data_IF_078442916331
#
_entry.id   IF_078442916331
#
_cell.length_a   1.000
_cell.length_b   1.000
_cell.length_c   1.000
_cell.angle_alpha   90.00
_cell.angle_beta   90.00
_cell.angle_gamma   90.00
#
_symmetry.space_group_name_H-M   'P 1'
#
loop_
_entity.id
_entity.type
_entity.pdbx_description
1 polymer ?
#
# COMPACT_ATOMS: atom_id res chain seq x y z
N UNK A 1 12.71 -8.96 10.26
CA UNK A 1 13.58 -9.28 10.66
C UNK A 1 13.65 -8.33 12.28
N UNK A 2 14.17 -9.08 13.40
CA UNK A 2 14.30 -9.16 14.47
C UNK A 2 15.27 -8.65 14.85
N UNK A 3 15.69 -7.11 16.13
CA UNK A 3 16.65 -6.92 16.95
C UNK A 3 16.26 -5.86 18.05
N UNK A 4 16.31 -6.31 19.28
CA UNK A 4 16.50 -5.31 20.23
C UNK A 4 17.53 -4.64 20.41
N UNK A 5 17.28 -3.40 21.86
CA UNK A 5 18.17 -3.33 22.69
C UNK A 5 18.10 -2.18 23.02
N UNK A 6 18.28 -1.84 24.75
CA UNK A 6 17.74 -0.67 25.76
C UNK A 6 18.70 0.53 26.14
N UNK A 7 19.00 1.39 27.04
CA UNK A 7 19.72 2.62 27.44
C UNK A 7 19.98 3.70 26.91
N UNK A 8 20.04 4.87 27.61
CA UNK A 8 20.00 5.52 29.23
C UNK A 8 21.39 5.64 28.95
N UNK A 9 22.63 6.61 29.79
CA UNK A 9 22.09 7.74 30.28
C UNK A 9 22.70 9.53 29.59
N UNK A 10 22.66 10.43 30.90
CA UNK A 10 23.26 11.92 30.62
C UNK A 10 24.48 11.87 31.55
N UNK A 11 24.85 12.97 31.94
CA UNK A 11 25.03 14.46 31.18
C UNK A 11 26.66 15.02 32.04
N UNK A 12 27.16 16.42 31.95
CA UNK A 12 27.60 17.80 32.13
C UNK A 12 28.16 18.56 31.48
N UNK A 13 28.18 19.83 31.70
CA UNK A 13 28.45 20.94 32.13
C UNK A 13 28.75 22.16 31.57
N UNK A 14 28.55 23.72 31.74
CA UNK A 14 28.29 25.12 31.59
C UNK A 14 30.06 25.80 31.77
N UNK A 15 30.38 26.63 31.61
CA UNK A 15 29.13 28.34 31.14
C UNK A 15 29.91 29.24 30.27
N UNK A 16 29.36 30.24 30.73
CA UNK A 16 29.35 31.81 29.70
C UNK A 16 30.44 32.78 29.62
N UNK A 17 30.56 33.39 29.57
CA UNK A 17 29.61 34.54 28.65
C UNK A 17 29.91 35.90 27.78
N UNK A 18 29.14 36.88 26.55
CA UNK A 18 29.40 38.00 26.95
C UNK A 18 27.96 38.61 26.01
N UNK A 19 27.37 39.46 26.06
CA UNK A 19 26.16 40.50 26.13
C UNK A 19 26.28 41.25 24.47
N UNK A 20 25.38 41.64 24.14
CA UNK A 20 24.58 42.78 24.11
C UNK A 20 23.27 42.82 23.47
N UNK A 21 22.53 43.70 23.55
CA UNK A 21 21.06 43.76 23.09
C UNK A 21 20.73 45.19 22.63
N UNK A 22 19.77 44.52 21.91
CA UNK A 22 18.22 45.57 21.46
C UNK A 22 17.36 45.61 20.89
N UNK A 23 16.03 46.19 20.98
CA UNK A 23 14.52 45.93 21.24
C UNK A 23 14.04 45.78 20.35
N UNK A 24 12.92 44.91 20.36
CA UNK A 24 11.61 44.93 20.17
C UNK A 24 10.74 44.67 18.88
N UNK A 25 10.60 43.68 18.48
CA UNK A 25 9.15 43.47 17.58
C UNK A 25 8.77 41.75 17.92
N UNK A 26 7.71 41.44 18.47
CA UNK A 26 7.08 40.00 18.45
C UNK A 26 6.78 39.55 17.31
N UNK A 27 7.20 38.13 16.91
CA UNK A 27 6.23 36.98 17.20
C UNK A 27 7.34 35.78 17.44
N UNK A 28 7.04 35.08 18.39
CA UNK A 28 7.72 33.72 18.63
C UNK A 28 7.24 32.37 17.71
N UNK A 29 8.39 31.56 17.24
CA UNK A 29 8.81 30.83 17.45
C UNK A 29 9.55 29.99 17.93
N UNK A 30 9.35 29.25 19.30
CA UNK A 30 10.87 29.52 20.06
C UNK A 30 11.49 27.61 19.48
N UNK A 31 12.11 27.63 18.73
CA UNK A 31 12.87 26.22 18.71
C UNK A 31 13.81 26.62 19.84
N UNK A 32 14.00 25.51 20.66
CA UNK A 32 14.66 25.31 21.66
C UNK A 32 16.05 24.40 21.30
N UNK A 33 16.66 24.67 20.72
CA UNK A 33 17.92 23.29 20.77
C UNK A 33 18.88 23.58 22.00
N UNK A 34 18.40 23.62 22.93
CA UNK A 34 18.99 22.70 24.35
C UNK A 34 19.47 21.56 24.60
N UNK A 35 20.52 20.65 24.24
CA UNK A 35 20.86 18.91 24.46
C UNK A 35 21.07 18.77 23.67
N UNK A 36 21.91 17.62 23.51
CA UNK A 36 22.85 16.59 22.93
C UNK A 36 22.36 16.04 21.41
N UNK A 37 22.91 15.36 20.91
CA UNK A 37 22.78 14.88 19.76
C UNK A 37 22.27 13.76 20.03
N UNK A 38 20.65 13.44 19.63
CA UNK A 38 20.07 12.71 20.38
C UNK A 38 19.72 11.52 19.82
N UNK A 39 19.87 10.01 20.24
CA UNK A 39 19.60 8.97 20.15
C UNK A 39 18.18 9.00 18.81
N UNK A 40 18.37 8.70 17.39
CA UNK A 40 17.53 8.52 16.30
C UNK A 40 16.35 8.12 16.67
N UNK A 41 15.05 8.90 16.64
CA UNK A 41 13.86 8.78 16.92
C UNK A 41 13.52 7.35 16.12
N UNK A 42 12.82 5.65 16.96
CA UNK A 42 12.60 4.81 16.02
C UNK A 42 11.09 5.07 15.52
N UNK A 43 11.07 4.88 14.41
CA UNK A 43 9.83 4.98 13.48
C UNK A 43 9.04 3.70 13.56
N UNK A 44 8.18 3.25 13.80
CA UNK A 44 7.18 1.80 13.24
C UNK A 44 5.75 1.86 12.39
N UNK A 45 5.96 1.37 11.29
CA UNK A 45 5.20 1.39 10.22
C UNK A 45 4.56 -0.11 10.52
N UNK A 46 3.43 0.13 10.64
CA UNK A 46 2.55 -0.86 10.56
C UNK A 46 1.91 -1.22 9.00
N UNK A 47 2.10 -2.34 8.13
CA UNK A 47 1.70 -3.60 7.03
C UNK A 47 0.72 -3.92 7.63
N UNK A 48 -0.85 -3.98 7.03
CA UNK A 48 -2.15 -5.03 6.83
C UNK A 48 -1.84 -5.13 5.25
N UNK A 49 -2.58 -6.27 4.62
CA UNK A 49 -2.85 -6.65 3.96
C UNK A 49 -4.15 -7.05 4.19
N UNK A 50 -5.23 -6.36 3.25
CA UNK A 50 -6.77 -7.00 3.15
C UNK A 50 -6.83 -8.59 3.26
N UNK A 51 -8.16 -8.44 3.94
CA UNK A 51 -8.50 -9.99 4.08
C UNK A 51 -9.06 -10.78 2.52
N UNK A 52 -9.25 -12.07 3.12
CA UNK A 52 -9.88 -12.60 1.86
C UNK A 52 -11.25 -11.69 0.93
N UNK A 53 -10.76 -11.94 -0.48
CA UNK A 53 -11.57 -11.76 -1.00
C UNK A 53 -12.68 -12.27 -1.88
N UNK A 54 -13.97 -12.37 -2.29
CA UNK A 54 -15.16 -12.80 -3.07
C UNK A 54 -14.18 -13.80 -4.41
N UNK A 55 -13.08 -13.13 -4.87
CA UNK A 55 -12.26 -13.40 -5.76
C UNK A 55 -11.34 -14.14 -5.58
N UNK A 56 -10.56 -13.95 -4.59
CA UNK A 56 -9.89 -15.39 -3.81
C UNK A 56 -10.38 -16.07 -3.52
N UNK A 57 -11.71 -16.09 -2.71
CA UNK A 57 -12.72 -17.39 -2.80
C UNK A 57 -12.85 -18.36 -4.16
N UNK A 58 -13.21 -17.21 -4.70
CA UNK A 58 -13.42 -18.20 -6.44
C UNK A 58 -11.96 -18.58 -7.15
N UNK A 59 -11.05 -18.32 -6.40
CA UNK A 59 -9.62 -18.66 -7.45
C UNK A 59 -9.72 -17.87 -8.67
N UNK A 60 -9.89 -16.47 -8.72
CA UNK A 60 -9.74 -15.96 -9.68
C UNK A 60 -8.97 -14.38 -9.80
N UNK A 61 -7.92 -14.17 -10.83
CA UNK A 61 -7.12 -13.37 -10.79
C UNK A 61 -7.87 -12.24 -10.71
N UNK A 62 -7.67 -10.95 -9.66
CA UNK A 62 -8.18 -9.93 -8.89
C UNK A 62 -7.66 -8.60 -9.71
N UNK A 63 -6.12 -8.37 -9.27
CA UNK A 63 -5.79 -7.14 -9.60
C UNK A 63 -6.71 -5.94 -9.68
N UNK A 64 -6.80 -4.89 -10.22
CA UNK A 64 -7.61 -3.80 -10.24
C UNK A 64 -8.94 -3.61 -10.46
N UNK A 65 -9.55 -4.98 -10.57
CA UNK A 65 -10.93 -5.52 -10.53
C UNK A 65 -11.56 -5.14 -9.09
N UNK A 66 -12.67 -4.85 -8.66
CA UNK A 66 -12.89 -3.83 -7.32
C UNK A 66 -13.78 -5.23 -6.64
N UNK A 67 -13.27 -6.14 -6.29
CA UNK A 67 -14.09 -7.27 -5.58
C UNK A 67 -14.49 -6.95 -4.08
N UNK A 68 -15.18 -7.35 -3.82
CA UNK A 68 -15.56 -7.34 -2.59
C UNK A 68 -14.47 -8.23 -1.35
N UNK A 69 -14.80 -8.14 0.42
CA UNK A 69 -14.11 -8.57 0.95
C UNK A 69 -15.72 -9.84 1.03
N UNK A 70 -14.61 -11.20 1.37
CA UNK A 70 -15.81 -12.29 1.75
C UNK A 70 -16.02 -12.51 2.93
N UNK A 71 -17.08 -12.82 3.73
CA UNK A 71 -17.43 -12.84 4.62
C UNK A 71 -16.03 -13.47 5.77
N UNK A 72 -15.72 -14.21 5.15
CA UNK A 72 -14.60 -14.74 6.04
C UNK A 72 -13.44 -13.30 6.04
N UNK A 73 -13.05 -12.78 5.16
CA UNK A 73 -12.11 -11.51 4.78
C UNK A 73 -12.89 -10.55 5.79
N UNK A 74 -13.95 -10.43 6.33
CA UNK A 74 -14.27 -9.64 6.94
C UNK A 74 -14.78 -9.96 8.43
N UNK A 75 -14.35 -11.36 8.97
CA UNK A 75 -13.87 -11.79 10.04
C UNK A 75 -12.32 -10.98 10.18
N UNK A 76 -11.77 -11.86 8.87
CA UNK A 76 -9.95 -11.54 8.77
C UNK A 76 -9.30 -10.07 9.13
N UNK A 77 -10.61 -8.70 8.81
CA UNK A 77 -10.18 -7.73 9.18
C UNK A 77 -10.96 -7.27 10.76
N UNK A 78 -11.34 -7.62 11.00
CA UNK A 78 -12.16 -7.44 11.84
C UNK A 78 -11.22 -7.91 13.54
N UNK A 79 -10.55 -9.02 12.75
CA UNK A 79 -9.45 -9.95 14.23
C UNK A 79 -7.70 -8.71 13.91
N UNK A 80 -8.04 -8.40 12.95
CA UNK A 80 -6.44 -7.25 12.94
C UNK A 80 -6.67 -6.08 13.70
N UNK A 81 -7.91 -5.64 13.69
CA UNK A 81 -8.21 -4.45 14.85
C UNK A 81 -7.82 -5.06 16.31
N UNK A 82 -8.37 -6.49 16.68
CA UNK A 82 -8.59 -6.98 17.56
C UNK A 82 -6.62 -7.11 17.99
N UNK A 83 -6.11 -7.27 17.27
CA UNK A 83 -4.45 -7.78 17.04
C UNK A 83 -3.97 -6.28 17.64
N UNK A 84 -3.95 -5.12 16.87
CA UNK A 84 -3.83 -3.85 16.73
C UNK A 84 -4.15 -3.29 18.66
N UNK A 85 -5.35 -3.41 18.82
CA UNK A 85 -6.13 -3.19 20.14
C UNK A 85 -4.98 -3.60 21.31
N UNK A 86 -4.69 -5.04 21.06
CA UNK A 86 -4.38 -5.97 22.30
C UNK A 86 -2.47 -5.32 22.12
N UNK A 87 -2.12 -5.10 21.67
CA UNK A 87 -0.75 -4.92 21.09
C UNK A 87 -0.36 -2.85 21.12
N UNK A 88 -1.51 -2.52 21.68
CA UNK A 88 -1.68 -1.06 22.15
C UNK A 88 -1.18 0.08 21.05
N UNK A 89 -1.23 -0.34 19.60
CA UNK A 89 -0.90 0.72 18.67
C UNK A 89 -1.37 1.45 18.55
N UNK A 90 -1.50 2.61 18.21
CA UNK A 90 -2.06 3.82 17.77
C UNK A 90 -1.09 4.48 16.49
N UNK A 91 -1.99 5.14 15.69
CA UNK A 91 -2.33 5.68 14.34
C UNK A 91 -2.21 7.31 13.99
N UNK A 92 -1.58 7.98 13.39
CA UNK A 92 -1.69 9.61 13.70
C UNK A 92 -2.42 9.76 12.14
N UNK A 93 -2.01 8.69 11.16
CA UNK A 93 -2.78 8.41 9.73
C UNK A 93 -2.32 7.59 9.22
N UNK A 94 -3.45 6.82 8.32
CA UNK A 94 -3.55 5.87 7.82
C UNK A 94 -3.50 5.49 5.99
N UNK A 95 -2.76 5.14 5.41
CA UNK A 95 -2.82 5.09 3.88
C UNK A 95 -3.93 3.82 3.23
N UNK A 96 -4.01 4.13 2.15
CA UNK A 96 -5.17 2.97 1.84
C UNK A 96 -4.95 2.40 0.26
N UNK A 97 -5.51 1.49 -0.43
CA UNK A 97 -5.36 1.74 -2.00
C UNK A 97 -6.85 2.15 -2.33
N UNK A 98 -7.19 2.47 -3.32
CA UNK A 98 -8.91 2.69 -4.06
C UNK A 98 -9.67 1.93 -4.07
N UNK A 99 -8.88 0.73 -4.05
CA UNK A 99 -10.21 -0.21 -3.59
C UNK A 99 -10.54 -1.07 -2.60
N UNK A 100 -11.84 -1.46 -2.66
CA UNK A 100 -12.85 -1.58 -1.78
C UNK A 100 -12.91 -2.32 -0.46
N UNK A 101 -12.09 -3.30 -1.31
CA UNK A 101 -11.34 -4.39 -0.09
C UNK A 101 -10.42 -3.64 0.68
N UNK A 102 -9.34 -3.19 0.65
CA UNK A 102 -8.03 -2.62 1.44
C UNK A 102 -8.96 -1.49 2.31
N UNK A 103 -10.04 -0.58 1.89
CA UNK A 103 -10.78 -0.07 2.52
C UNK A 103 -11.93 -0.21 3.59
N UNK A 104 -12.27 -1.09 3.27
CA UNK A 104 -13.05 -2.13 4.28
C UNK A 104 -12.14 -2.63 5.39
N UNK A 105 -11.16 -2.81 5.08
CA UNK A 105 -9.73 -3.72 6.37
C UNK A 105 -9.68 -2.86 7.10
N UNK A 106 -9.34 -1.60 6.16
CA UNK A 106 -8.57 -0.62 7.05
C UNK A 106 -9.83 0.36 8.40
N UNK A 107 -10.93 -0.22 7.73
CA UNK A 107 -12.44 0.73 8.46
C UNK A 107 -12.49 -0.35 9.42
N UNK A 108 -12.60 -1.65 9.34
CA UNK A 108 -12.29 -2.45 10.35
C UNK A 108 -11.22 -2.46 11.61
N UNK A 109 -10.12 -2.27 10.60
CA UNK A 109 -9.09 -2.16 11.73
C UNK A 109 -9.36 -0.94 12.26
N UNK A 110 -9.21 0.05 12.23
CA UNK A 110 -9.34 1.41 12.90
C UNK A 110 -10.74 1.21 13.49
N UNK A 111 -11.78 0.94 13.43
CA UNK A 111 -12.54 0.49 14.34
C UNK A 111 -12.63 -0.27 15.78
N UNK A 112 -11.77 -1.32 15.12
CA UNK A 112 -11.28 -1.64 16.36
C UNK A 112 -10.50 -1.74 17.30
N UNK A 113 -9.46 -0.50 17.12
CA UNK A 113 -8.67 0.12 18.02
C UNK A 113 -9.42 1.34 18.87
N UNK A 114 -10.91 1.95 17.93
CA UNK A 114 -11.28 2.99 18.30
C UNK A 114 -10.54 4.29 17.73
N UNK A 115 -10.28 4.56 16.76
CA UNK A 115 -9.53 5.21 15.38
C UNK A 115 -9.97 5.76 14.51
N UNK A 116 -11.65 5.70 14.30
CA UNK A 116 -12.48 6.08 13.17
C UNK A 116 -12.05 7.41 12.76
N UNK A 117 -11.34 8.19 13.35
CA UNK A 117 -11.54 9.88 12.85
C UNK A 117 -10.14 10.17 12.09
N UNK A 118 -9.15 9.41 12.36
CA UNK A 118 -7.78 9.72 11.67
C UNK A 118 -7.55 10.01 10.32
N UNK A 119 -6.78 10.83 9.77
CA UNK A 119 -6.99 11.31 8.58
C UNK A 119 -6.54 10.08 8.02
N UNK A 120 -7.19 9.61 6.37
CA UNK A 120 -7.14 8.09 5.35
C UNK A 120 -6.70 9.18 3.92
N UNK A 121 -5.48 8.98 3.88
CA UNK A 121 -4.77 8.95 2.52
C UNK A 121 -4.92 7.86 1.55
N UNK A 122 -5.76 8.23 0.46
CA UNK A 122 -6.23 6.96 -0.78
C UNK A 122 -5.23 6.66 -1.83
N UNK A 123 -4.87 6.35 -2.49
CA UNK A 123 -3.82 6.49 -3.61
C UNK A 123 -3.88 5.09 -4.45
N UNK A 124 -4.15 5.41 -5.56
CA UNK A 124 -3.88 4.42 -6.47
C UNK A 124 -2.53 3.42 -6.78
N UNK A 125 -1.88 4.14 -5.89
CA UNK A 125 -0.18 3.71 -5.92
C UNK A 125 -0.38 2.54 -5.19
N UNK A 126 -0.75 2.62 -4.15
CA UNK A 126 -1.09 1.52 -3.30
C UNK A 126 -2.15 0.14 -3.73
N UNK A 127 -2.49 -0.05 -5.60
CA UNK A 127 -3.47 -1.05 -5.38
C UNK A 127 -2.39 -2.09 -5.78
N UNK A 128 -2.94 -3.34 -5.75
CA UNK A 128 -2.53 -4.77 -5.96
C UNK A 128 -1.80 -4.60 -7.84
N UNK A 129 -0.99 -5.73 -7.85
CA UNK A 129 -0.54 -6.03 -9.38
C UNK A 129 -1.43 -5.99 -9.89
N UNK A 130 -1.66 -5.07 -11.57
CA UNK A 130 -2.59 -5.43 -12.33
C UNK A 130 -2.13 -7.18 -13.00
N UNK A 131 -3.40 -7.72 -13.42
CA UNK A 131 -3.05 -8.85 -13.75
C UNK A 131 -3.64 -8.88 -15.69
N UNK A 132 -3.22 -8.19 -15.85
CA UNK A 132 -3.81 -7.20 -17.43
C UNK A 132 -5.22 -8.43 -17.98
N UNK A 133 -4.72 -9.05 -19.46
CA UNK A 133 -5.88 -10.07 -20.15
C UNK A 133 -6.08 -11.39 -18.71
N UNK A 134 -4.87 -11.67 -18.13
CA UNK A 134 -5.39 -12.74 -16.89
C UNK A 134 -6.57 -12.69 -15.86
N UNK A 135 -7.16 -11.45 -15.48
CA UNK A 135 -7.85 -10.45 -15.05
C UNK A 135 -9.40 -11.53 -15.36
N UNK A 136 -9.53 -12.03 -13.96
CA UNK A 136 -11.22 -12.36 -14.22
C UNK A 136 -11.21 -14.11 -14.48
N UNK A 137 -10.04 -14.59 -14.65
CA UNK A 137 -9.70 -15.74 -15.54
C UNK A 137 -9.26 -16.59 -14.19
N UNK A 138 -9.48 -18.00 -13.93
CA UNK A 138 -9.53 -18.81 -12.64
C UNK A 138 -7.84 -19.46 -12.74
N UNK A 139 -7.30 -19.07 -11.66
CA UNK A 139 -5.91 -19.49 -11.64
C UNK A 139 -5.28 -21.24 -11.98
N UNK A 140 -6.31 -21.51 -11.84
CA UNK A 140 -6.25 -23.40 -12.37
C UNK A 140 -6.72 -23.92 -13.47
N UNK A 141 -7.47 -23.21 -13.80
CA UNK A 141 -7.66 -23.40 -15.43
C UNK A 141 -6.73 -22.72 -16.54
N UNK A 142 -6.17 -21.63 -15.81
CA UNK A 142 -5.03 -20.26 -16.94
C UNK A 142 -3.75 -21.62 -16.36
N UNK A 143 -3.37 -22.11 -15.18
CA UNK A 143 -2.20 -22.97 -15.04
C UNK A 143 -2.28 -24.50 -16.12
N UNK A 144 -3.54 -25.05 -16.09
CA UNK A 144 -3.67 -26.40 -17.21
C UNK A 144 -3.36 -25.83 -18.56
N UNK A 145 -4.27 -24.28 -19.36
CA UNK A 145 -3.88 -23.76 -20.37
C UNK A 145 -2.45 -23.17 -20.62
N UNK A 146 -2.13 -22.64 -19.79
CA UNK A 146 -0.55 -21.78 -20.44
C UNK A 146 0.81 -22.30 -19.37
N UNK A 147 0.31 -23.69 -18.71
CA UNK A 147 1.60 -24.14 -17.80
C UNK A 147 1.78 -23.43 -16.08
N UNK A 148 1.74 -24.29 -15.48
CA UNK A 148 1.83 -24.09 -14.68
C UNK A 148 3.27 -23.06 -13.93
N UNK A 149 4.53 -23.69 -14.58
CA UNK A 149 5.49 -22.52 -14.48
C UNK A 149 5.25 -21.22 -15.15
N UNK A 150 4.77 -20.81 -16.42
CA UNK A 150 4.74 -19.48 -16.86
C UNK A 150 3.54 -18.90 -16.24
N UNK A 151 2.34 -19.34 -15.55
CA UNK A 151 1.48 -18.57 -14.63
C UNK A 151 2.55 -18.08 -13.20
N UNK A 152 3.39 -18.71 -12.98
CA UNK A 152 4.32 -18.59 -11.97
C UNK A 152 5.05 -16.89 -12.22
N UNK A 153 5.88 -17.36 -13.46
CA UNK A 153 6.40 -16.03 -14.13
C UNK A 153 5.56 -14.54 -14.04
N UNK A 154 4.05 -15.20 -14.69
CA UNK A 154 3.29 -13.94 -14.55
C UNK A 154 3.25 -13.84 -13.12
N UNK A 155 3.05 -14.35 -12.12
CA UNK A 155 2.67 -13.48 -10.91
C UNK A 155 3.41 -12.99 -10.02
N UNK A 156 5.29 -13.64 -10.60
CA UNK A 156 6.26 -13.75 -9.11
C UNK A 156 7.77 -12.93 -9.80
N UNK A 157 7.55 -12.65 -11.39
CA UNK A 157 8.71 -11.97 -11.99
C UNK A 157 8.25 -10.55 -11.88
N UNK A 158 9.30 -10.01 -11.66
CA UNK A 158 9.47 -8.54 -11.66
C UNK A 158 9.84 -8.04 -13.00
N UNK A 159 10.25 -8.84 -14.15
CA UNK A 159 10.11 -8.11 -15.94
C UNK A 159 9.70 -8.80 -16.57
N UNK A 160 8.78 -10.08 -16.46
CA UNK A 160 7.93 -10.89 -17.19
C UNK A 160 6.54 -10.08 -16.59
N UNK A 161 5.86 -9.98 -17.37
CA UNK A 161 4.39 -8.94 -17.05
C UNK A 161 3.72 -10.13 -17.13
N UNK A 162 2.33 -9.93 -17.25
CA UNK A 162 1.22 -10.76 -17.63
C UNK A 162 0.58 -10.49 -18.89
N UNK A 163 -0.16 -10.79 -19.72
CA UNK A 163 -0.45 -10.53 -21.29
C UNK A 163 -1.03 -9.23 -21.42
N UNK A 164 -1.36 -8.27 -22.16
CA UNK A 164 -1.98 -7.37 -22.00
C UNK A 164 -3.63 -6.93 -22.05
N UNK A 165 -4.06 -6.55 -21.97
CA UNK A 165 -5.84 -6.57 -20.89
C UNK A 165 -6.37 -5.71 -22.82
N UNK A 166 -7.24 -6.69 -23.56
CA UNK A 166 -7.39 -6.29 -24.52
C UNK A 166 -8.62 -5.68 -24.51
N UNK A 167 -9.61 -4.40 -25.30
CA UNK A 167 -10.57 -3.76 -25.17
C UNK A 167 -11.70 -4.02 -25.11
N UNK A 168 -12.14 -5.60 -26.15
CA UNK A 168 -12.99 -6.18 -25.72
C UNK A 168 -13.18 -7.05 -24.29
N UNK A 169 -11.96 -6.96 -23.78
CA UNK A 169 -12.48 -7.90 -22.36
C UNK A 169 -13.45 -7.61 -21.22
N UNK A 170 -13.98 -8.32 -20.56
CA UNK A 170 -15.22 -8.05 -19.75
C UNK A 170 -15.15 -7.16 -18.88
N UNK A 171 -13.87 -6.84 -18.42
CA UNK A 171 -13.53 -6.01 -17.60
C UNK A 171 -12.72 -4.63 -17.79
N UNK A 172 -12.40 -4.80 -18.70
CA UNK A 172 -11.83 -3.30 -19.28
C UNK A 172 -12.59 -2.60 -19.13
N UNK A 173 -13.40 -2.13 -19.74
CA UNK A 173 -14.18 -0.62 -19.39
C UNK A 173 -14.20 -0.67 -17.58
N UNK A 174 -14.38 -1.29 -17.08
CA UNK A 174 -14.90 -1.39 -15.46
C UNK A 174 -13.29 -0.89 -14.93
N UNK A 175 -12.62 -1.07 -15.52
CA UNK A 175 -11.03 -1.17 -15.01
C UNK A 175 -10.85 0.78 -15.29
N UNK A 176 -10.70 0.56 -16.85
CA UNK A 176 -10.09 1.85 -17.78
C UNK A 176 -10.75 2.97 -17.17
N UNK A 177 -12.38 3.12 -17.22
CA UNK A 177 -13.33 3.79 -16.92
C UNK A 177 -13.27 4.12 -15.46
N UNK A 178 -13.27 3.59 -14.49
CA UNK A 178 -13.41 3.82 -13.28
C UNK A 178 -13.39 4.84 -12.54
N UNK A 179 -14.41 5.94 -12.25
CA UNK A 179 -14.31 6.96 -11.40
C UNK A 179 -13.25 7.22 -10.56
N UNK A 180 -12.86 6.06 -9.84
CA UNK A 180 -11.82 6.22 -8.65
C UNK A 180 -10.18 6.66 -9.20
N UNK A 181 -10.39 6.59 -11.10
CA UNK A 181 -8.71 6.59 -11.34
C UNK A 181 -8.77 8.17 -12.06
N UNK A 182 -9.66 9.08 -12.14
CA UNK A 182 -9.81 10.78 -12.54
C UNK A 182 -9.16 11.46 -12.37
N UNK A 183 -8.19 10.93 -10.76
CA UNK A 183 -7.07 11.46 -10.60
C UNK A 183 -5.60 10.76 -10.53
N UNK A 184 -5.65 10.01 -11.52
CA UNK A 184 -4.66 9.29 -11.69
C UNK A 184 -3.93 9.97 -13.15
N UNK A 185 -3.01 9.54 -13.10
CA UNK A 185 -2.33 10.22 -14.61
C UNK A 185 -2.72 10.03 -15.99
N UNK A 186 -2.68 10.38 -17.09
CA UNK A 186 -3.38 10.17 -18.00
C UNK A 186 -2.83 8.84 -18.63
N UNK A 187 -4.06 8.35 -19.37
CA UNK A 187 -4.12 7.36 -19.69
C UNK A 187 -2.71 6.56 -21.02
N UNK A 188 -1.95 7.49 -20.75
CA UNK A 188 -0.87 7.05 -21.96
C UNK A 188 0.27 7.11 -21.02
N UNK A 189 0.10 7.57 -19.57
CA UNK A 189 1.28 6.94 -18.57
C UNK A 189 1.51 5.93 -18.42
N UNK A 190 2.85 5.07 -18.39
CA UNK A 190 3.17 3.82 -17.79
C UNK A 190 2.85 3.06 -16.75
N UNK A 191 1.66 4.02 -16.32
CA UNK A 191 0.61 3.63 -15.58
C UNK A 191 -0.68 2.45 -16.16
N UNK A 192 -0.67 2.94 -17.71
CA UNK A 192 -1.57 2.16 -18.24
C UNK A 192 -1.10 1.43 -19.44
N UNK A 193 0.31 1.63 -19.30
CA UNK A 193 1.21 1.01 -20.74
C UNK A 193 1.21 -0.71 -19.92
N UNK A 194 0.90 -1.00 -18.47
CA UNK A 194 1.17 -2.13 -17.85
C UNK A 194 -0.20 -2.57 -17.99
N UNK A 195 -1.25 -2.28 -18.58
CA UNK A 195 -2.74 -2.59 -18.99
C UNK A 195 -2.63 -3.17 -20.30
N UNK A 196 -2.03 -2.38 -21.51
CA UNK A 196 -2.46 -2.34 -22.69
C UNK A 196 -1.38 -2.51 -23.61
N UNK A 197 0.35 -1.83 -23.15
CA UNK A 197 1.26 -1.55 -24.36
C UNK A 197 2.54 -0.97 -23.75
N UNK A 198 3.71 -1.61 -22.59
CA UNK A 198 4.69 -1.04 -22.59
C UNK A 198 5.73 -1.67 -22.79
N UNK A 199 6.72 -0.90 -23.60
CA UNK A 199 7.74 -1.25 -24.19
C UNK A 199 8.15 -2.33 -23.84
N UNK A 200 9.02 -2.62 -22.75
CA UNK A 200 9.37 -3.59 -22.19
C UNK A 200 8.37 -5.11 -22.15
N UNK A 201 6.92 -4.52 -22.44
CA UNK A 201 6.62 -5.94 -22.99
C UNK A 201 6.32 -6.48 -24.57
N UNK A 202 6.79 -5.41 -25.49
CA UNK A 202 7.20 -5.71 -26.75
C UNK A 202 8.56 -6.12 -27.56
N UNK A 203 9.31 -6.80 -26.22
CA UNK A 203 10.49 -7.81 -26.34
C UNK A 203 10.05 -9.03 -25.67
N UNK A 204 9.60 -9.52 -26.34
CA UNK A 204 9.54 -11.58 -25.81
C UNK A 204 11.27 -11.48 -25.97
N UNK A 205 11.42 -12.18 -24.94
CA UNK A 205 13.36 -13.03 -24.93
C UNK A 205 13.28 -13.50 -26.55
N UNK A 206 14.42 -13.32 -27.34
CA UNK A 206 14.22 -14.28 -28.20
C UNK A 206 14.27 -15.95 -27.97
N UNK A 207 13.64 -16.77 -28.87
CA UNK A 207 13.49 -17.82 -29.00
C UNK A 207 14.83 -18.31 -28.96
N UNK A 208 15.64 -18.74 -28.49
CA UNK A 208 16.55 -19.71 -27.89
C UNK A 208 15.98 -21.06 -28.69
#
# INVERSE_FOLDING_TARGET
AFISNNLLTFPRSRPFPLSIAWPAASFIFAVNFSGAVGKMAKYTIVMVRHGESEWNQKNLFCGWYDANLSQKGEEEAAAAGVALKNANFKFDIAHTSVLTRAQKTLAAALKGIGQEDIPIEKTWRLNERHYGGLTGLNKAETAAKYGEDQVQIWRRSFDVPPPAMEKDHAYYDNIVNDPRYAQAPPKDHAYYDNIVNDPRYAQAPPKD
#
